data_IF_240722410794
#
_entry.id   IF_240722410794
#
_cell.length_a   1.000
_cell.length_b   1.000
_cell.length_c   1.000
_cell.angle_alpha   90.00
_cell.angle_beta   90.00
_cell.angle_gamma   90.00
#
_symmetry.space_group_name_H-M   'P 1'
#
loop_
_entity.id
_entity.type
_entity.pdbx_description
1 polymer ?
#
# COMPACT_ATOMS: atom_id res chain seq x y z
N UNK A 1 30.02 -14.85 -16.09
CA UNK A 1 29.39 -14.30 -17.08
C UNK A 1 28.20 -14.68 -17.55
N UNK A 2 27.96 -15.79 -18.01
CA UNK A 2 26.47 -16.18 -18.12
C UNK A 2 25.15 -16.28 -16.89
N UNK A 3 25.73 -15.71 -16.05
CA UNK A 3 24.32 -15.09 -15.55
C UNK A 3 23.59 -13.49 -15.16
N UNK A 4 24.79 -13.00 -16.09
CA UNK A 4 24.69 -11.42 -16.24
C UNK A 4 23.15 -11.47 -17.05
N UNK A 5 23.27 -12.68 -18.30
CA UNK A 5 21.99 -12.67 -19.47
C UNK A 5 20.56 -12.99 -18.53
N UNK A 6 20.84 -13.59 -17.05
CA UNK A 6 19.46 -14.12 -16.49
C UNK A 6 19.09 -12.89 -15.57
N UNK A 7 20.39 -12.14 -15.11
CA UNK A 7 19.63 -11.08 -13.89
C UNK A 7 19.27 -9.49 -14.89
N UNK A 8 19.87 -9.54 -15.97
CA UNK A 8 19.30 -8.46 -17.00
C UNK A 8 17.88 -8.34 -17.03
N UNK A 9 17.15 -9.32 -17.96
CA UNK A 9 15.74 -9.81 -17.98
C UNK A 9 15.09 -9.51 -16.87
N UNK A 10 15.55 -10.40 -15.55
CA UNK A 10 15.11 -10.20 -14.22
C UNK A 10 14.62 -9.09 -13.46
N UNK A 11 16.15 -8.09 -13.62
CA UNK A 11 16.11 -6.68 -12.96
C UNK A 11 14.76 -5.93 -13.95
N UNK A 12 15.16 -5.81 -15.27
CA UNK A 12 13.74 -5.04 -16.01
C UNK A 12 12.57 -5.92 -15.65
N UNK A 13 12.20 -6.67 -15.40
CA UNK A 13 10.89 -7.41 -15.09
C UNK A 13 10.44 -6.78 -13.51
N UNK A 14 11.74 -6.77 -12.60
CA UNK A 14 11.46 -5.82 -11.32
C UNK A 14 10.76 -4.79 -11.53
N UNK A 15 11.58 -3.59 -12.12
CA UNK A 15 11.18 -2.33 -13.31
C UNK A 15 9.79 -2.47 -13.37
N UNK A 16 9.26 -2.60 -14.04
CA UNK A 16 8.41 -2.95 -14.99
C UNK A 16 7.36 -3.41 -13.69
N UNK A 17 7.30 -4.40 -12.81
CA UNK A 17 6.10 -4.60 -11.56
C UNK A 17 6.11 -3.74 -10.35
N UNK A 18 7.31 -2.94 -10.25
CA UNK A 18 7.49 -1.72 -9.55
C UNK A 18 6.41 -0.67 -9.95
N UNK A 19 6.87 -0.44 -11.72
CA UNK A 19 6.19 0.90 -12.06
C UNK A 19 5.27 0.86 -12.02
N UNK A 20 4.45 -0.84 -12.79
CA UNK A 20 2.99 -0.55 -13.21
C UNK A 20 2.43 -0.39 -11.63
N UNK A 21 2.99 -1.31 -10.29
CA UNK A 21 2.31 -1.42 -9.07
C UNK A 21 2.04 0.10 -8.65
N UNK A 22 3.36 0.97 -8.71
CA UNK A 22 3.26 2.81 -8.39
C UNK A 22 2.24 3.74 -9.57
N UNK A 23 2.34 3.06 -10.24
CA UNK A 23 1.48 3.44 -11.25
C UNK A 23 -0.08 3.64 -11.23
N UNK A 24 -0.19 2.61 -10.81
CA UNK A 24 -2.13 1.66 -10.42
C UNK A 24 -1.70 2.58 -9.29
N UNK A 25 -1.63 2.58 -7.61
CA UNK A 25 -1.45 3.17 -7.07
C UNK A 25 -1.98 4.57 -6.96
N UNK A 26 -0.94 5.59 -7.53
CA UNK A 26 -1.05 6.92 -7.44
C UNK A 26 -2.43 6.72 -8.50
N UNK A 27 -3.04 6.11 -9.37
CA UNK A 27 -4.08 6.52 -10.23
C UNK A 27 -5.65 6.05 -9.20
N UNK A 28 -5.06 5.35 -8.30
CA UNK A 28 -6.25 4.66 -7.80
C UNK A 28 -6.72 5.18 -6.53
N UNK A 29 -6.44 6.36 -6.01
CA UNK A 29 -6.13 7.31 -5.05
C UNK A 29 -5.53 6.70 -3.49
N UNK A 30 -4.68 5.96 -3.49
CA UNK A 30 -4.18 5.13 -2.47
C UNK A 30 -3.90 5.72 -1.01
N UNK A 31 -3.67 6.88 -1.59
CA UNK A 31 -3.12 7.79 -0.93
C UNK A 31 -3.75 8.58 -0.42
N UNK A 32 -4.92 8.66 -1.03
CA UNK A 32 -6.72 9.74 -0.75
C UNK A 32 -6.90 8.87 0.29
N UNK A 33 -7.37 8.24 0.82
CA UNK A 33 -7.57 7.76 2.32
C UNK A 33 -6.90 8.07 3.47
N UNK A 34 -5.67 8.38 3.21
CA UNK A 34 -4.79 8.82 4.19
C UNK A 34 -5.47 9.83 5.77
N UNK A 35 -6.40 10.68 5.35
CA UNK A 35 -7.50 11.61 6.35
C UNK A 35 -8.36 10.51 7.19
N UNK A 36 -8.42 9.30 6.59
CA UNK A 36 -9.50 8.72 7.53
C UNK A 36 -8.29 7.52 8.42
N UNK A 37 -7.42 7.72 7.67
CA UNK A 37 -6.96 6.00 8.84
C UNK A 37 -6.27 6.70 9.76
N UNK A 38 -5.85 8.15 9.19
CA UNK A 38 -5.24 9.48 10.34
C UNK A 38 -6.34 9.89 11.83
N UNK A 39 -7.78 9.92 11.03
CA UNK A 39 -8.94 9.89 12.20
C UNK A 39 -9.04 8.82 12.89
N UNK A 40 -8.72 7.66 12.32
CA UNK A 40 -9.14 5.91 13.20
C UNK A 40 -8.14 6.30 14.18
N UNK A 41 -7.01 6.78 14.33
CA UNK A 41 -5.77 6.46 15.71
C UNK A 41 -6.55 7.99 16.29
N UNK A 42 -7.33 8.83 16.53
CA UNK A 42 -7.50 9.89 17.03
C UNK A 42 -9.26 9.39 17.62
N UNK A 43 -9.48 8.77 16.82
CA UNK A 43 -10.82 8.32 17.23
C UNK A 43 -10.72 6.99 18.48
N UNK A 44 -10.62 6.83 19.78
CA UNK A 44 -10.45 6.33 20.59
C UNK A 44 -11.76 6.15 20.89
N UNK A 45 -12.04 4.52 20.29
CA UNK A 45 -13.36 3.66 21.23
C UNK A 45 -13.58 3.51 22.34
N UNK A 46 -13.39 4.93 23.05
CA UNK A 46 -13.72 5.01 24.20
C UNK A 46 -15.78 5.26 24.31
N UNK A 47 -16.01 4.95 23.31
CA UNK A 47 -17.61 5.15 23.52
C UNK A 47 -18.31 3.85 24.24
N UNK A 48 -18.21 3.90 25.21
CA UNK A 48 -18.28 2.49 25.89
C UNK A 48 -19.77 2.60 25.81
N UNK A 49 -20.14 1.66 25.39
CA UNK A 49 -22.04 1.46 26.17
C UNK A 49 -22.17 0.06 26.79
N UNK A 50 -21.78 0.28 28.56
CA UNK A 50 -22.46 -1.33 29.28
C UNK A 50 -23.74 -1.34 28.74
N UNK A 51 -23.70 -2.44 27.71
CA UNK A 51 -25.06 -2.98 27.66
C UNK A 51 -25.40 -3.56 29.27
N UNK A 52 -26.08 -3.36 30.07
CA UNK A 52 -26.89 -3.39 31.07
C UNK A 52 -28.01 -5.01 30.78
N UNK A 53 -27.79 -6.23 31.28
CA UNK A 53 -29.09 -7.21 31.31
C UNK A 53 -28.66 -8.14 32.44
#
# INVERSE_FOLDING_TARGET
>A
MTILYLLLPLSLLFVLVIGVSLWWAVFNGQYDDTDNAGAAILRDDDGGQPSRD
#
